data_IF_270959079146
#
_entry.id   IF_270959079146
#
_cell.length_a   1.000
_cell.length_b   1.000
_cell.length_c   1.000
_cell.angle_alpha   90.00
_cell.angle_beta   90.00
_cell.angle_gamma   90.00
#
_symmetry.space_group_name_H-M   'P 1'
#
loop_
_entity.id
_entity.type
_entity.pdbx_description
1 polymer ?
#
# COMPACT_ATOMS: atom_id res chain seq x y z
N UNK A 1 7.51 -13.67 0.35
CA UNK A 1 6.06 -14.19 0.61
C UNK A 1 5.65 -15.47 0.82
N UNK A 2 4.68 -16.09 2.21
CA UNK A 2 4.28 -17.72 2.20
C UNK A 2 3.90 -17.99 0.84
N UNK A 3 4.24 -19.39 0.54
CA UNK A 3 3.56 -20.45 -0.85
C UNK A 3 2.30 -20.45 -1.10
N UNK A 4 1.81 -20.37 0.61
CA UNK A 4 -0.06 -20.54 0.50
C UNK A 4 -0.66 -19.01 -0.03
N UNK A 5 0.14 -18.09 -0.39
CA UNK A 5 -0.26 -16.97 -1.06
C UNK A 5 0.11 -16.84 -2.33
N UNK A 6 0.89 -17.39 -2.70
CA UNK A 6 1.31 -17.78 -4.20
C UNK A 6 3.09 -17.08 -4.63
N UNK A 7 3.49 -17.18 -3.31
CA UNK A 7 4.75 -16.92 -2.62
C UNK A 7 6.02 -17.56 -3.16
N UNK A 8 7.23 -17.48 -2.95
CA UNK A 8 8.07 -18.67 -3.30
C UNK A 8 9.24 -19.11 -1.72
N UNK A 9 8.29 -18.27 -0.68
CA UNK A 9 8.68 -18.81 0.54
C UNK A 9 10.22 -18.08 0.29
N UNK A 10 10.92 -17.77 0.04
CA UNK A 10 12.51 -17.64 -0.26
C UNK A 10 12.89 -17.01 0.90
N UNK A 11 13.74 -17.47 1.93
CA UNK A 11 14.82 -16.99 2.77
C UNK A 11 15.38 -15.42 2.35
N UNK A 12 14.94 -14.44 3.45
CA UNK A 12 16.43 -13.58 2.97
C UNK A 12 17.32 -13.52 2.77
N UNK A 13 18.25 -14.54 2.68
CA UNK A 13 19.25 -14.65 1.46
C UNK A 13 18.74 -14.74 0.27
N UNK A 14 18.10 -15.66 -0.47
CA UNK A 14 17.83 -16.04 -2.05
C UNK A 14 16.83 -14.75 -2.08
N UNK A 15 16.06 -13.97 -1.27
CA UNK A 15 14.92 -12.24 -1.50
C UNK A 15 16.53 -11.77 -1.78
N UNK A 16 18.00 -11.52 -1.45
CA UNK A 16 18.51 -10.49 -1.42
C UNK A 16 19.26 -10.72 -2.86
N UNK A 17 19.54 -12.17 -3.39
CA UNK A 17 19.94 -12.84 -4.04
C UNK A 17 18.72 -12.21 -5.59
N UNK A 18 17.87 -12.52 -5.41
CA UNK A 18 16.88 -11.83 -6.59
C UNK A 18 16.28 -10.59 -6.81
N UNK A 19 16.76 -9.85 -5.60
CA UNK A 19 16.48 -8.55 -5.65
C UNK A 19 17.63 -7.55 -6.25
N UNK A 20 18.59 -8.49 -6.13
CA UNK A 20 19.85 -7.60 -6.79
C UNK A 20 20.00 -8.32 -8.37
N UNK A 21 19.56 -9.25 -8.73
CA UNK A 21 19.33 -9.40 -9.92
C UNK A 21 18.20 -8.87 -10.90
N UNK A 22 16.98 -8.43 -10.15
CA UNK A 22 15.83 -7.19 -10.76
C UNK A 22 16.33 -5.91 -10.81
N UNK A 23 17.43 -5.58 -9.56
CA UNK A 23 17.74 -4.24 -9.75
C UNK A 23 18.57 -3.72 -10.97
N UNK A 24 19.09 -5.07 -12.17
CA UNK A 24 19.85 -4.44 -13.31
C UNK A 24 19.15 -4.09 -14.46
N UNK A 25 17.67 -4.04 -13.94
CA UNK A 25 16.70 -3.72 -15.04
C UNK A 25 15.48 -2.91 -14.24
N UNK A 26 15.05 -1.18 -14.81
CA UNK A 26 14.15 -0.74 -14.64
C UNK A 26 12.73 -1.40 -14.16
N UNK A 27 12.64 -2.34 -15.22
CA UNK A 27 11.59 -3.51 -15.33
C UNK A 27 11.65 -4.48 -14.45
N UNK A 28 12.89 -5.00 -13.67
CA UNK A 28 12.69 -5.88 -12.95
C UNK A 28 12.39 -5.82 -12.08
N UNK A 29 12.25 -5.21 -10.94
CA UNK A 29 11.03 -5.17 -9.66
C UNK A 29 9.93 -5.25 -9.99
N UNK A 30 9.41 -4.79 -11.12
CA UNK A 30 7.77 -4.57 -11.64
C UNK A 30 7.53 -6.47 -12.39
N UNK A 31 8.19 -6.67 -12.79
CA UNK A 31 8.28 -8.09 -13.41
C UNK A 31 8.83 -9.23 -12.57
N UNK A 32 8.99 -8.96 -11.20
CA UNK A 32 9.49 -9.99 -10.49
C UNK A 32 8.09 -9.76 -9.35
N UNK A 33 7.55 -8.93 -9.45
CA UNK A 33 6.88 -8.27 -7.99
C UNK A 33 7.02 -7.98 -7.12
N UNK A 34 8.38 -7.40 -6.78
CA UNK A 34 9.16 -7.18 -5.64
C UNK A 34 9.07 -5.49 -5.38
N UNK A 35 8.57 -4.77 -6.31
CA UNK A 35 8.76 -3.25 -6.26
C UNK A 35 7.72 -2.48 -4.82
N UNK A 36 8.27 -1.58 -4.76
CA UNK A 36 7.08 -1.06 -3.90
C UNK A 36 5.70 -0.48 -4.21
N UNK A 37 4.90 -0.45 -4.01
CA UNK A 37 4.35 -0.41 -2.61
C UNK A 37 3.51 -2.03 -2.10
N UNK A 38 3.55 -2.67 -3.14
CA UNK A 38 3.10 -3.91 -3.36
C UNK A 38 3.82 -4.62 -1.99
N UNK A 39 5.31 -4.83 -2.34
CA UNK A 39 6.03 -5.80 -1.66
C UNK A 39 5.77 -5.63 -0.02
N UNK A 40 6.08 -4.23 -0.02
CA UNK A 40 5.61 -3.72 1.50
C UNK A 40 4.29 -4.18 2.48
N UNK A 41 3.25 -3.38 1.26
CA UNK A 41 1.91 -4.11 1.45
C UNK A 41 1.50 -5.62 1.41
N UNK A 42 1.98 -6.44 0.77
CA UNK A 42 2.11 -7.82 1.18
C UNK A 42 2.18 -8.46 2.62
N UNK A 43 3.64 -8.11 2.66
CA UNK A 43 4.22 -8.29 4.01
C UNK A 43 3.39 -7.61 5.42
N UNK A 44 2.80 -6.20 5.14
CA UNK A 44 2.02 -5.82 5.93
C UNK A 44 0.21 -6.19 6.11
N UNK A 45 0.02 -6.70 5.39
CA UNK A 45 -1.31 -7.77 5.29
C UNK A 45 -1.07 -9.26 5.26
N UNK A 46 0.07 -9.70 5.37
CA UNK A 46 0.46 -11.22 6.01
C UNK A 46 0.24 -11.02 7.50
N UNK A 47 1.27 -9.88 8.00
CA UNK A 47 1.55 -9.87 9.60
C UNK A 47 -0.14 -9.43 10.49
N UNK A 48 -0.85 -8.34 10.05
CA UNK A 48 -1.56 -7.60 10.80
C UNK A 48 -3.31 -8.25 10.14
N UNK A 49 -3.10 -8.49 8.92
CA UNK A 49 -4.58 -8.50 8.41
C UNK A 49 -5.70 -9.85 9.04
N UNK A 50 -6.88 -9.38 8.85
CA UNK A 50 -7.80 -11.02 9.13
C UNK A 50 -7.73 -11.82 8.16
N UNK A 51 -8.21 -12.99 8.10
CA UNK A 51 -8.10 -14.05 7.11
C UNK A 51 -9.18 -13.64 6.00
N UNK A 52 -10.08 -13.28 5.99
CA UNK A 52 -11.34 -12.13 5.34
C UNK A 52 -10.62 -11.65 4.30
N UNK A 53 -9.67 -10.25 4.77
CA UNK A 53 -8.87 -8.97 3.92
C UNK A 53 -7.36 -10.08 3.26
N UNK A 54 -7.20 -10.91 4.48
CA UNK A 54 -5.37 -11.86 3.29
C UNK A 54 -6.47 -12.24 2.09
N UNK A 55 -7.52 -13.15 1.85
CA UNK A 55 -8.43 -13.83 0.62
C UNK A 55 -8.62 -12.71 -0.38
N UNK A 56 -8.99 -11.85 0.34
CA UNK A 56 -9.60 -10.38 -0.58
C UNK A 56 -8.27 -9.36 -1.20
N UNK A 57 -7.20 -9.34 -0.82
CA UNK A 57 -6.61 -8.44 -1.08
C UNK A 57 -5.02 -9.26 -1.31
N UNK A 58 -4.76 -10.04 -0.09
CA UNK A 58 -3.43 -10.62 -0.16
C UNK A 58 -2.67 -11.48 -0.95
N UNK A 59 -3.96 -12.84 -1.08
CA UNK A 59 -3.63 -13.42 -2.52
C UNK A 59 -3.29 -13.03 -3.89
N UNK A 60 -4.94 -11.81 -3.94
CA UNK A 60 -4.88 -12.06 -5.17
C UNK A 60 -3.55 -10.71 -5.75
N UNK A 61 -2.94 -9.55 -4.76
CA UNK A 61 -1.68 -8.86 -4.71
C UNK A 61 -0.55 -9.80 -4.96
N UNK A 62 -0.30 -10.97 -3.90
CA UNK A 62 0.34 -12.08 -4.40
C UNK A 62 0.66 -12.59 -5.60
N UNK A 63 -0.16 -12.94 -6.44
CA UNK A 63 -0.22 -13.52 -7.63
C UNK A 63 0.09 -12.47 -8.57
N UNK A 64 0.06 -10.80 -8.34
CA UNK A 64 0.17 -9.82 -9.01
C UNK A 64 -0.94 -9.71 -9.83
N UNK A 65 -2.29 -9.68 -9.48
CA UNK A 65 -3.55 -10.15 -10.74
C UNK A 65 -4.31 -8.96 -10.20
N UNK A 66 -3.77 -8.11 -8.78
CA UNK A 66 -4.21 -6.69 -8.76
C UNK A 66 -2.64 -5.81 -7.82
N UNK A 67 -3.16 -4.20 -8.47
CA UNK A 67 -1.95 -3.54 -7.06
C UNK A 67 -2.56 -3.13 -6.31
N UNK A 68 -1.74 -2.50 -5.47
CA UNK A 68 -2.28 -1.58 -4.46
C UNK A 68 -0.94 -0.62 -3.75
N UNK A 69 -1.52 0.41 -3.20
CA UNK A 69 -0.81 1.88 -2.66
C UNK A 69 -0.73 1.81 -1.38
N UNK A 70 0.56 2.45 -0.89
CA UNK A 70 0.50 3.20 0.47
C UNK A 70 0.38 4.62 0.72
N UNK A 71 -0.44 4.75 1.41
CA UNK A 71 -0.75 6.68 1.59
C UNK A 71 -0.84 6.96 2.53
N UNK A 72 0.71 7.25 3.21
CA UNK A 72 1.24 8.00 3.82
C UNK A 72 1.62 9.21 3.86
N UNK A 73 2.38 9.72 2.66
CA UNK A 73 2.56 11.15 2.99
C UNK A 73 1.46 12.31 2.15
N UNK A 74 1.69 13.32 3.19
CA UNK A 74 0.82 14.35 2.83
C UNK A 74 1.54 15.48 2.22
N UNK A 75 1.47 16.23 1.44
CA UNK A 75 1.34 17.69 1.06
C UNK A 75 1.69 18.70 2.25
N UNK A 76 2.18 19.86 2.48
CA UNK A 76 2.24 20.80 3.68
C UNK A 76 1.03 21.63 3.67
N UNK A 77 0.46 22.26 4.66
CA UNK A 77 1.01 21.91 5.97
C UNK A 77 1.27 20.35 6.51
N UNK A 78 0.76 18.95 5.84
CA UNK A 78 0.88 17.84 6.76
C UNK A 78 1.98 16.93 6.99
N UNK A 79 2.06 15.97 7.15
CA UNK A 79 2.85 15.76 7.57
C UNK A 79 3.96 14.78 6.81
N UNK A 80 3.89 14.95 5.94
CA UNK A 80 5.30 14.52 4.70
C UNK A 80 5.05 12.98 4.96
N UNK A 81 5.92 12.33 5.49
CA UNK A 81 6.22 10.75 6.20
C UNK A 81 6.05 10.49 7.31
N UNK A 82 5.92 11.56 8.28
CA UNK A 82 5.65 11.60 9.84
C UNK A 82 4.34 11.05 10.20
N UNK A 83 4.53 9.83 10.55
CA UNK A 83 2.89 9.28 11.32
C UNK A 83 2.10 10.30 12.48
N UNK A 84 3.18 10.97 13.51
CA UNK A 84 2.69 11.68 14.13
C UNK A 84 2.10 13.04 14.15
N UNK A 85 2.17 13.29 12.53
CA UNK A 85 1.72 14.96 12.37
C UNK A 85 0.63 14.88 10.98
N UNK A 86 0.19 13.48 10.94
CA UNK A 86 -0.83 13.74 9.88
C UNK A 86 -2.28 14.08 10.26
N UNK A 87 -2.48 15.20 9.11
CA UNK A 87 -3.76 15.74 9.27
C UNK A 87 -5.08 15.21 8.79
N UNK A 88 -4.37 14.19 7.40
CA UNK A 88 -5.59 13.14 7.52
C UNK A 88 -6.38 12.54 8.20
N UNK A 89 -7.39 12.82 8.56
CA UNK A 89 -8.18 12.15 9.94
C UNK A 89 -9.29 10.83 9.65
N UNK A 90 -9.52 10.08 10.34
CA UNK A 90 -10.72 9.25 10.39
C UNK A 90 -11.62 9.01 12.05
N UNK A 91 -12.57 9.39 11.46
CA UNK A 91 -13.64 9.82 12.48
C UNK A 91 -15.01 8.29 12.30
N UNK A 92 -15.09 7.75 13.14
CA UNK A 92 -15.65 7.25 13.62
C UNK A 92 -17.57 7.28 13.61
N UNK A 93 -18.30 7.00 12.85
CA UNK A 93 -20.13 7.15 12.84
C UNK A 93 -20.15 5.32 12.86
N UNK A 94 -20.90 4.59 14.28
CA UNK A 94 -21.45 3.62 14.22
C UNK A 94 -20.30 2.56 14.33
N UNK A 95 -20.37 1.58 12.82
CA UNK A 95 -19.46 0.62 12.88
C UNK A 95 -18.35 0.85 11.77
N UNK A 96 -18.67 2.06 11.08
CA UNK A 96 -18.06 2.85 9.80
C UNK A 96 -17.03 3.76 10.11
N UNK A 97 -16.22 3.78 9.03
CA UNK A 97 -14.89 5.39 9.72
C UNK A 97 -14.72 6.39 8.10
N UNK A 98 -15.40 7.61 8.75
CA UNK A 98 -15.20 8.62 7.07
C UNK A 98 -13.64 8.91 8.10
N UNK A 99 -13.23 8.71 6.80
CA UNK A 99 -11.43 9.62 6.48
C UNK A 99 -11.57 10.68 5.42
N UNK A 100 -10.86 11.54 6.03
CA UNK A 100 -10.92 12.58 5.02
C UNK A 100 -9.56 13.23 5.18
N UNK A 101 -9.04 13.93 4.31
CA UNK A 101 -7.90 14.49 4.11
C UNK A 101 -7.14 14.50 2.48
N UNK A 102 -5.59 14.66 2.63
CA UNK A 102 -5.14 14.62 0.87
C UNK A 102 -3.94 14.02 1.43
N UNK A 103 -3.47 13.06 0.28
CA UNK A 103 -2.16 12.00 0.43
C UNK A 103 -1.79 12.34 -1.11
N UNK A 104 -0.21 12.43 -1.22
CA UNK A 104 0.67 12.73 -2.19
C UNK A 104 1.69 11.58 -2.50
N UNK A 105 2.43 12.13 -3.60
CA UNK A 105 3.20 11.18 -4.02
C UNK A 105 3.25 9.78 -3.84
N UNK A 106 2.17 9.67 -4.34
CA UNK A 106 1.63 8.17 -3.63
C UNK A 106 1.97 7.06 -4.94
N UNK A 107 3.20 6.26 -5.35
CA UNK A 107 3.47 5.44 -6.12
C UNK A 107 2.10 4.46 -6.40
N UNK A 108 1.98 4.12 -7.59
CA UNK A 108 1.12 3.40 -8.12
C UNK A 108 -0.68 3.72 -7.99
N UNK A 109 -0.79 4.84 -7.71
CA UNK A 109 -2.22 5.34 -7.39
C UNK A 109 -3.16 4.89 -8.29
N UNK A 110 -2.53 5.25 -9.65
CA UNK A 110 -3.15 4.54 -11.15
C UNK A 110 -3.42 3.49 -11.48
N UNK A 111 -4.33 2.71 -11.46
CA UNK A 111 -4.05 1.32 -11.71
C UNK A 111 -4.20 0.35 -10.30
N UNK A 112 -3.88 1.02 -9.23
CA UNK A 112 -4.19 0.20 -7.97
C UNK A 112 -5.41 -0.45 -7.27
N UNK A 113 -5.91 -1.12 -6.59
CA UNK A 113 -7.03 -2.07 -7.11
C UNK A 113 -7.66 -1.34 -5.25
N UNK A 114 -6.77 -1.41 -4.30
CA UNK A 114 -7.19 -0.95 -2.93
C UNK A 114 -5.70 0.04 -2.41
N UNK A 115 -6.16 0.39 -1.58
CA UNK A 115 -4.95 1.13 -0.61
C UNK A 115 -5.26 0.41 0.78
N UNK A 116 -4.03 0.82 1.51
CA UNK A 116 -3.66 1.51 2.60
C UNK A 116 -3.55 2.51 3.13
N UNK A 117 -4.45 3.43 4.20
CA UNK A 117 -4.73 4.90 3.77
C UNK A 117 -4.28 5.23 5.58
N UNK A 118 -3.05 6.20 5.89
CA UNK A 118 -2.82 6.32 7.15
C UNK A 118 -3.96 7.44 7.75
N UNK A 119 -4.50 7.53 8.48
CA UNK A 119 -5.16 8.59 9.38
C UNK A 119 -5.20 8.52 10.71
N UNK A 120 -5.41 10.32 11.20
CA UNK A 120 -5.21 10.02 12.71
C UNK A 120 -6.53 9.70 12.80
N UNK A 121 -6.79 8.89 14.36
CA UNK A 121 -7.75 8.63 15.20
C UNK A 121 -7.35 9.23 16.79
N UNK A 122 -8.80 9.46 17.03
CA UNK A 122 -8.39 9.70 18.42
C UNK A 122 -7.28 8.93 19.53
N UNK A 123 -6.72 7.29 19.11
CA UNK A 123 -6.07 6.55 19.87
C UNK A 123 -4.75 6.66 18.93
N UNK A 124 -4.84 8.00 17.91
CA UNK A 124 -3.12 7.95 17.40
C UNK A 124 -3.43 7.31 16.00
N UNK A 125 -2.27 7.41 15.06
CA UNK A 125 -2.15 6.81 13.71
C UNK A 125 -2.63 5.77 13.69
N UNK A 126 -3.70 5.23 12.50
CA UNK A 126 -3.91 4.01 11.94
C UNK A 126 -4.03 3.76 10.47
N UNK A 127 -3.61 2.57 9.86
CA UNK A 127 -4.41 2.36 9.09
C UNK A 127 -6.00 1.97 8.46
N UNK A 128 -6.18 2.21 7.30
CA UNK A 128 -7.47 1.71 6.73
C UNK A 128 -7.22 0.90 5.54
N UNK A 129 -7.75 0.07 5.22
CA UNK A 129 -7.78 -0.42 3.93
C UNK A 129 -9.25 -0.28 3.38
N UNK A 130 -8.77 0.53 1.85
CA UNK A 130 -9.96 0.94 1.19
C UNK A 130 -9.70 0.51 -0.41
N UNK A 131 -10.61 0.37 -0.91
CA UNK A 131 -11.02 0.57 -2.33
C UNK A 131 -10.60 1.66 -3.10
N UNK A 132 -9.56 1.64 -3.93
CA UNK A 132 -9.32 2.66 -4.60
C UNK A 132 -10.79 3.47 -5.80
N UNK A 133 -11.90 2.72 -5.83
CA UNK A 133 -12.63 3.03 -6.71
C UNK A 133 -13.85 3.37 -5.36
N UNK A 134 -13.68 3.32 -4.26
CA UNK A 134 -14.47 4.17 -3.55
C UNK A 134 -15.33 5.38 -3.59
N UNK A 135 -16.34 5.64 -3.41
CA UNK A 135 -16.77 6.99 -3.39
C UNK A 135 -16.31 7.69 -2.75
N UNK A 136 -16.02 8.77 -3.24
CA UNK A 136 -15.24 10.11 -2.06
C UNK A 136 -13.43 10.05 -2.18
N UNK A 137 -12.85 8.99 -2.93
CA UNK A 137 -11.32 9.11 -3.46
C UNK A 137 -11.37 9.67 -4.88
N UNK A 138 -10.84 10.25 -4.97
CA UNK A 138 -10.55 11.02 -6.06
C UNK A 138 -8.82 11.01 -6.48
N UNK A 139 -8.12 10.64 -7.67
CA UNK A 139 -6.96 11.30 -7.88
C UNK A 139 -7.06 12.80 -8.72
N UNK A 140 -6.21 13.48 -7.27
CA UNK A 140 -6.76 14.82 -8.52
C UNK A 140 -5.55 15.35 -9.47
N UNK A 141 -4.12 14.59 -9.97
CA UNK A 141 -3.54 14.72 -10.63
C UNK A 141 -2.34 13.32 -10.93
N UNK A 142 -1.59 12.90 -11.93
CA UNK A 142 -0.63 12.70 -12.00
C UNK A 142 0.05 13.93 -11.41
N UNK A 143 2.11 13.28 -11.27
CA UNK A 143 2.74 13.98 -11.14
C UNK A 143 4.13 13.23 -11.95
N UNK A 144 4.65 14.37 -12.90
CA UNK A 144 5.69 13.84 -13.71
C UNK A 144 6.70 13.34 -12.62
N UNK A 145 7.75 12.69 -13.61
CA UNK A 145 8.40 12.11 -12.43
C UNK A 145 9.64 11.75 -13.27
N UNK A 146 10.89 11.51 -12.93
CA UNK A 146 12.07 11.38 -13.85
C UNK A 146 12.39 10.24 -14.90
N UNK A 147 11.66 9.18 -14.68
CA UNK A 147 11.76 7.88 -14.45
C UNK A 147 10.54 7.95 -16.04
#
# INVERSE_FOLDING_TARGET
>A
MASRWGGKGLSHFGRAVVFEAAGYSPLGPIALHCAAPDEGNMHLLEAVASEEHKLRWLAPLCRGEIRSVFCMTEPHPGAGSDPDLLLTTARRVGSDFIVNGRKWLITGAIGARFGIVMARTPEGATMFLTEMDAPGITIERVLDTLD
#
